data_IF_589968281103
#
_entry.id   IF_589968281103
#
_cell.length_a   1.000
_cell.length_b   1.000
_cell.length_c   1.000
_cell.angle_alpha   90.00
_cell.angle_beta   90.00
_cell.angle_gamma   90.00
#
_symmetry.space_group_name_H-M   'P 1'
#
loop_
_entity.id
_entity.type
_entity.pdbx_description
1 polymer ?
#
# COMPACT_ATOMS: atom_id res chain seq x y z
N UNK A 1 -17.10 -9.33 -6.97
CA UNK A 1 -16.28 -9.27 -5.52
C UNK A 1 -16.03 -7.30 -5.68
N UNK A 2 -16.56 -7.21 -4.18
CA UNK A 2 -16.11 -5.98 -3.55
C UNK A 2 -15.40 -5.89 -2.51
N UNK A 3 -14.43 -5.07 -2.25
CA UNK A 3 -13.76 -4.68 -1.17
C UNK A 3 -14.19 -3.80 -0.14
N UNK A 4 -14.17 -3.83 1.18
CA UNK A 4 -13.76 -2.87 1.92
C UNK A 4 -12.52 -2.64 2.85
N UNK A 5 -12.04 -1.59 3.24
CA UNK A 5 -10.82 -1.28 3.16
C UNK A 5 -10.62 -0.80 4.72
N UNK A 6 -9.39 -1.00 5.56
CA UNK A 6 -8.60 -0.30 6.92
C UNK A 6 -7.51 -0.22 6.61
N UNK A 7 -6.91 0.88 7.42
CA UNK A 7 -5.20 1.36 7.76
C UNK A 7 -5.15 0.70 8.99
N UNK A 8 -4.42 0.02 8.92
CA UNK A 8 -4.09 -0.49 10.95
C UNK A 8 -2.88 0.81 11.28
N UNK A 9 -3.30 0.88 12.45
CA UNK A 9 -2.61 2.11 13.70
C UNK A 9 -1.38 2.10 13.46
N UNK A 10 -0.90 3.30 12.76
CA UNK A 10 0.48 3.42 12.62
C UNK A 10 1.04 3.08 14.08
N UNK A 11 2.16 2.77 14.42
CA UNK A 11 3.29 2.81 15.39
C UNK A 11 3.88 4.03 15.44
N UNK A 12 2.97 5.28 15.55
CA UNK A 12 3.55 6.36 15.91
C UNK A 12 4.34 7.43 14.69
N UNK A 13 4.44 9.00 14.51
CA UNK A 13 3.85 10.37 15.05
C UNK A 13 3.13 11.19 13.89
N UNK A 14 2.18 11.21 13.68
CA UNK A 14 0.93 12.37 13.45
C UNK A 14 -0.15 11.49 12.89
N UNK A 15 -0.97 11.90 12.93
CA UNK A 15 -2.36 11.44 12.46
C UNK A 15 -3.32 12.65 12.39
N UNK A 16 -4.52 12.69 12.02
CA UNK A 16 -5.59 13.62 12.54
C UNK A 16 -5.67 13.84 14.00
N UNK A 17 -6.28 14.80 14.47
CA UNK A 17 -6.07 15.19 16.16
C UNK A 17 -5.98 13.48 16.97
N UNK A 18 -7.11 12.38 16.28
CA UNK A 18 -7.46 11.57 17.53
C UNK A 18 -6.18 10.37 16.79
N UNK A 19 -5.75 10.54 15.94
CA UNK A 19 -4.87 9.26 15.43
C UNK A 19 -5.45 8.19 14.65
N UNK A 20 -6.67 8.37 13.85
CA UNK A 20 -6.82 7.90 12.49
C UNK A 20 -6.43 7.84 11.26
N UNK A 21 -5.89 6.90 10.67
CA UNK A 21 -5.89 7.29 9.08
C UNK A 21 -6.78 7.08 8.11
N UNK A 22 -6.93 7.19 6.93
CA UNK A 22 -8.70 6.66 6.37
C UNK A 22 -7.96 7.30 4.80
N UNK A 23 -8.47 6.59 3.66
CA UNK A 23 -8.55 6.98 2.11
C UNK A 23 -9.76 7.65 2.72
N UNK A 24 -8.86 8.80 1.59
CA UNK A 24 -9.21 9.77 1.08
C UNK A 24 -10.56 9.48 -0.67
N UNK A 25 -11.29 10.07 -0.82
CA UNK A 25 -12.47 9.95 -2.00
C UNK A 25 -11.37 10.04 -3.57
N UNK A 26 -10.94 9.59 -4.83
CA UNK A 26 -10.23 9.60 -5.40
C UNK A 26 -9.19 8.66 -5.21
N UNK A 27 -8.47 8.25 -4.34
CA UNK A 27 -7.63 7.38 -4.09
C UNK A 27 -8.07 5.79 -4.47
N UNK A 28 -6.79 5.28 -5.16
CA UNK A 28 -7.02 4.05 -6.17
C UNK A 28 -6.18 3.27 -5.34
N UNK A 29 -6.37 2.07 -5.52
CA UNK A 29 -5.65 0.71 -5.46
C UNK A 29 -5.64 0.05 -6.25
N UNK A 30 -4.58 -1.13 -6.18
CA UNK A 30 -4.53 -2.03 -6.91
C UNK A 30 -4.86 -3.27 -6.14
N UNK A 31 -5.67 -4.76 -6.78
CA UNK A 31 -6.05 -5.41 -5.93
C UNK A 31 -5.75 -7.15 -7.02
N UNK A 32 -5.27 -8.05 -6.26
CA UNK A 32 -4.99 -9.08 -6.84
C UNK A 32 -5.96 -10.25 -6.33
N UNK A 33 -6.11 -11.33 -6.71
CA UNK A 33 -6.80 -12.29 -6.43
C UNK A 33 -6.16 -13.59 -6.82
N UNK A 34 -6.17 -14.77 -6.22
CA UNK A 34 -6.01 -16.09 -6.74
C UNK A 34 -6.57 -17.20 -5.95
N UNK A 35 -7.10 -18.70 -6.41
CA UNK A 35 -7.44 -19.87 -5.44
C UNK A 35 -5.93 -20.74 -5.67
N UNK A 36 -6.03 -21.33 -4.35
CA UNK A 36 -5.31 -22.48 -4.30
C UNK A 36 -4.49 -22.31 -2.83
N UNK A 37 -2.96 -22.22 -3.23
CA UNK A 37 -2.40 -22.51 -1.73
C UNK A 37 -2.04 -20.35 -1.72
N UNK A 38 -2.36 -20.37 -0.37
CA UNK A 38 -2.24 -19.10 0.34
C UNK A 38 -1.09 -18.68 0.45
N UNK A 39 -0.19 -19.41 0.65
CA UNK A 39 1.21 -19.22 0.78
C UNK A 39 2.19 -18.80 -0.21
N UNK A 40 1.83 -18.92 -1.69
CA UNK A 40 2.56 -18.79 -2.65
C UNK A 40 1.83 -17.61 -3.68
N UNK A 41 2.69 -17.06 -4.01
CA UNK A 41 2.42 -15.87 -5.06
C UNK A 41 2.16 -16.46 -6.57
N UNK A 42 0.92 -16.29 -6.96
CA UNK A 42 0.37 -16.95 -8.44
C UNK A 42 0.98 -16.29 -9.62
N UNK A 43 1.59 -17.03 -10.65
CA UNK A 43 1.97 -16.34 -11.68
C UNK A 43 1.09 -15.65 -12.45
N UNK A 44 1.19 -14.70 -12.91
CA UNK A 44 0.27 -13.52 -14.03
C UNK A 44 -1.30 -14.26 -14.51
N UNK A 45 -0.93 -15.91 -15.11
CA UNK A 45 -1.73 -16.15 -16.33
C UNK A 45 -3.01 -17.06 -14.61
N UNK A 46 -1.99 -17.28 -13.46
CA UNK A 46 -3.12 -18.25 -12.50
C UNK A 46 -3.70 -17.05 -12.00
N UNK A 47 -4.09 -15.69 -11.91
CA UNK A 47 -4.53 -15.09 -11.37
C UNK A 47 -6.14 -14.91 -11.56
N UNK A 48 -7.16 -14.68 -10.87
CA UNK A 48 -8.42 -14.55 -10.95
C UNK A 48 -8.55 -13.11 -10.98
N UNK A 49 -7.67 -12.42 -10.44
CA UNK A 49 -7.96 -11.24 -10.70
C UNK A 49 -6.47 -10.47 -11.08
N UNK A 50 -6.06 -9.80 -11.91
CA UNK A 50 -4.75 -9.10 -11.83
C UNK A 50 -5.06 -8.12 -11.90
N UNK A 51 -4.56 -6.89 -11.10
CA UNK A 51 -4.37 -5.81 -10.93
C UNK A 51 -5.70 -4.69 -11.65
N UNK A 52 -6.64 -5.15 -10.83
CA UNK A 52 -7.80 -4.58 -11.09
C UNK A 52 -7.61 -3.37 -9.95
N UNK A 53 -7.85 -2.26 -10.79
CA UNK A 53 -8.33 -0.63 -10.26
C UNK A 53 -9.27 -0.21 -9.43
N UNK A 54 -9.71 -0.35 -8.10
CA UNK A 54 -10.72 -0.08 -7.12
C UNK A 54 -10.14 1.55 -6.67
N UNK A 55 -11.05 2.32 -7.57
CA UNK A 55 -11.01 3.76 -6.88
C UNK A 55 -11.93 3.98 -5.44
N UNK A 56 -11.88 4.61 -4.76
CA UNK A 56 -12.83 5.09 -3.65
C UNK A 56 -13.35 6.51 -4.19
N UNK A 57 -14.65 5.87 -4.18
CA UNK A 57 -16.23 7.18 -4.35
C UNK A 57 -17.08 7.24 -3.19
N UNK A 58 -17.01 8.06 -2.36
CA UNK A 58 -18.05 7.63 -1.38
C UNK A 58 -18.30 6.98 -0.59
N UNK A 59 -17.26 6.41 -0.12
CA UNK A 59 -16.88 5.59 0.77
C UNK A 59 -16.99 4.22 0.50
N UNK A 60 -17.34 3.98 -1.35
CA UNK A 60 -17.21 2.55 -1.81
C UNK A 60 -16.54 2.27 -2.90
N UNK A 61 -15.57 1.49 -3.10
CA UNK A 61 -14.53 0.84 -3.92
C UNK A 61 -15.33 0.88 -4.82
N UNK A 62 -14.74 1.00 -6.15
CA UNK A 62 -15.56 0.94 -7.40
C UNK A 62 -13.97 0.20 -8.48
N UNK A 63 -14.26 -0.91 -9.17
CA UNK A 63 -13.44 -1.41 -9.77
C UNK A 63 -13.06 -1.55 -11.23
N UNK A 64 -12.19 -1.22 -11.76
CA UNK A 64 -11.85 -1.27 -13.10
C UNK A 64 -10.60 -1.88 -13.55
N UNK A 65 -11.20 -3.68 -14.23
CA UNK A 65 -12.27 -3.53 -14.70
C UNK A 65 -13.07 -4.33 -13.64
N UNK A 66 -14.10 -4.78 -13.61
CA UNK A 66 -15.16 -5.46 -12.67
C UNK A 66 -14.26 -6.95 -11.99
N UNK A 67 -13.87 -6.76 -10.77
CA UNK A 67 -13.50 -8.09 -10.22
C UNK A 67 -14.46 -9.14 -10.16
N UNK A 68 -14.50 -10.18 -10.80
CA UNK A 68 -14.84 -11.49 -10.93
C UNK A 68 -14.67 -12.99 -10.08
N UNK A 69 -15.58 -13.50 -9.22
CA UNK A 69 -15.29 -14.99 -8.45
C UNK A 69 -14.86 -15.85 -9.07
N UNK A 70 -14.10 -16.73 -9.43
CA UNK A 70 -13.31 -17.86 -10.49
C UNK A 70 -14.60 -18.48 -10.26
N UNK A 71 -15.53 -19.17 -9.25
CA UNK A 71 -16.81 -20.01 -8.87
C UNK A 71 -17.50 -19.80 -7.53
N UNK A 72 -18.28 -19.95 -7.34
CA UNK A 72 -19.09 -19.85 -5.78
C UNK A 72 -18.62 -20.49 -4.43
N UNK A 73 -18.06 -21.45 -4.91
CA UNK A 73 -17.05 -22.71 -3.70
C UNK A 73 -15.60 -22.27 -3.36
N UNK A 74 -14.66 -22.10 -4.62
CA UNK A 74 -13.69 -22.12 -4.48
C UNK A 74 -13.01 -20.99 -2.96
N UNK A 75 -12.17 -21.23 -2.27
CA UNK A 75 -11.79 -20.24 -1.86
C UNK A 75 -9.95 -19.38 -2.12
N UNK A 76 -10.90 -18.17 -1.80
CA UNK A 76 -9.91 -16.86 -3.12
C UNK A 76 -9.16 -16.42 -2.39
N UNK A 77 -7.87 -16.21 -2.11
CA UNK A 77 -7.12 -15.26 -1.45
C UNK A 77 -6.49 -13.86 -1.51
N UNK A 78 -6.27 -13.05 -0.95
CA UNK A 78 -6.51 -11.22 -1.99
C UNK A 78 -4.59 -11.00 -1.54
N UNK A 79 -4.76 -9.76 -2.34
CA UNK A 79 -3.59 -8.70 -2.39
C UNK A 79 -4.22 -7.58 -2.71
N UNK A 80 -4.37 -5.85 -1.26
CA UNK A 80 -4.40 -4.71 -2.09
C UNK A 80 -3.45 -4.47 -2.02
N UNK A 81 -3.02 -3.27 -2.76
CA UNK A 81 -2.18 -2.40 -2.60
C UNK A 81 -2.64 -1.15 -2.79
N UNK A 82 -1.54 0.11 -1.97
CA UNK A 82 -1.80 1.64 -2.15
C UNK A 82 -0.79 2.10 -2.38
N UNK A 83 -0.20 3.15 -3.57
CA UNK A 83 -1.25 3.47 -4.54
C UNK A 83 -1.13 2.64 -5.39
N UNK A 84 -2.33 2.25 -6.41
CA UNK A 84 -2.54 1.70 -7.72
C UNK A 84 -0.99 1.51 -8.13
N UNK A 85 -0.74 0.40 -8.61
CA UNK A 85 0.28 0.28 -9.94
C UNK A 85 -0.36 0.78 -10.97
N UNK A 86 0.93 1.77 -12.01
CA UNK A 86 0.58 2.26 -13.24
C UNK A 86 1.05 0.77 -14.27
N UNK A 87 1.75 -0.09 -13.99
CA UNK A 87 2.30 -0.95 -14.82
C UNK A 87 2.06 -2.45 -14.35
N UNK A 88 1.62 -3.38 -14.84
CA UNK A 88 1.71 -4.90 -14.81
C UNK A 88 2.97 -5.26 -13.67
N UNK A 89 2.55 -5.86 -12.84
CA UNK A 89 3.38 -6.60 -11.77
C UNK A 89 3.23 -8.01 -12.41
N UNK A 90 4.29 -8.33 -13.20
CA UNK A 90 4.87 -9.80 -13.12
C UNK A 90 4.83 -10.67 -12.39
N UNK A 91 5.68 -10.34 -11.06
CA UNK A 91 5.79 -11.28 -9.61
C UNK A 91 5.40 -10.52 -8.45
N UNK A 92 4.53 -10.81 -8.19
CA UNK A 92 4.18 -10.42 -6.78
C UNK A 92 5.11 -10.60 -5.44
N UNK A 93 5.66 -11.53 -5.98
CA UNK A 93 7.19 -11.44 -4.76
C UNK A 93 7.95 -10.28 -5.07
N UNK A 94 8.03 -9.34 -6.42
CA UNK A 94 9.05 -8.63 -6.40
C UNK A 94 8.67 -7.31 -7.30
N UNK A 95 7.43 -6.74 -6.57
CA UNK A 95 7.25 -5.13 -6.92
C UNK A 95 7.92 -4.06 -6.87
N UNK A 96 7.97 -3.67 -7.54
CA UNK A 96 9.01 -2.62 -7.89
C UNK A 96 8.19 -1.27 -7.12
N UNK A 97 9.63 -0.68 -6.16
CA UNK A 97 9.16 0.55 -5.52
C UNK A 97 9.71 1.68 -5.78
N UNK A 98 9.49 2.92 -6.02
CA UNK A 98 10.46 4.03 -6.11
C UNK A 98 10.04 5.30 -5.51
N UNK A 99 10.50 6.22 -4.34
CA UNK A 99 10.32 7.11 -3.85
C UNK A 99 9.88 8.43 -4.65
N UNK A 100 9.08 8.86 -4.46
CA UNK A 100 8.59 10.19 -5.89
C UNK A 100 8.78 11.66 -4.38
N UNK A 101 10.20 11.76 -4.31
CA UNK A 101 9.66 12.87 -3.22
C UNK A 101 8.66 14.26 -3.70
N UNK A 102 8.08 14.43 -4.74
CA UNK A 102 7.59 15.52 -4.87
C UNK A 102 5.91 15.08 -4.32
N UNK A 103 6.12 13.68 -4.01
CA UNK A 103 4.45 13.34 -3.79
C UNK A 103 4.81 12.24 -2.46
N UNK A 104 4.71 12.93 -1.23
CA UNK A 104 5.12 11.96 -0.26
C UNK A 104 3.65 10.94 0.41
N UNK A 105 2.22 11.53 -0.20
CA UNK A 105 1.23 10.70 0.04
C UNK A 105 1.44 9.36 -0.37
N UNK A 106 1.72 9.48 -1.93
CA UNK A 106 1.93 8.26 -2.66
C UNK A 106 3.16 7.50 -2.84
N UNK A 107 4.03 7.93 -2.06
CA UNK A 107 5.50 7.06 -1.50
C UNK A 107 5.01 6.50 -0.16
N UNK A 108 3.88 6.68 0.05
CA UNK A 108 3.60 5.96 1.63
C UNK A 108 2.97 4.15 0.77
N UNK A 109 3.32 3.51 0.51
CA UNK A 109 3.28 2.40 -0.29
C UNK A 109 1.97 1.57 1.08
N UNK A 110 1.07 1.09 1.07
CA UNK A 110 0.51 0.28 1.56
C UNK A 110 0.15 -1.14 1.48
N UNK A 111 0.37 -2.08 1.98
CA UNK A 111 -0.23 -3.36 1.34
C UNK A 111 -1.20 -4.29 2.48
N UNK A 112 -2.17 -4.70 1.71
CA UNK A 112 -3.09 -5.92 2.48
C UNK A 112 -3.10 -7.18 1.82
N UNK A 113 -3.11 -8.08 3.22
CA UNK A 113 -2.76 -9.40 2.62
C UNK A 113 -3.53 -10.35 3.16
N UNK A 114 -4.98 -11.07 2.40
CA UNK A 114 -6.01 -11.63 3.33
C UNK A 114 -5.59 -13.60 2.95
N UNK A 115 -4.79 -13.98 3.67
CA UNK A 115 -4.21 -15.31 3.66
C UNK A 115 -5.10 -16.50 4.06
N UNK A 116 -6.12 -15.91 4.82
CA UNK A 116 -6.92 -16.68 5.41
C UNK A 116 -7.91 -17.16 4.36
N UNK A 117 -8.39 -16.15 3.24
CA UNK A 117 -8.98 -16.67 2.14
C UNK A 117 -10.97 -16.18 2.31
N UNK A 118 -11.49 -16.14 1.24
CA UNK A 118 -12.77 -15.82 1.31
C UNK A 118 -13.85 -16.65 0.11
N UNK A 119 -14.75 -16.96 0.36
CA UNK A 119 -15.90 -17.48 -0.85
C UNK A 119 -16.63 -16.49 -1.25
N UNK A 120 -17.23 -16.22 -2.13
CA UNK A 120 -18.25 -15.77 -3.27
C UNK A 120 -19.33 -15.23 -1.50
N UNK A 121 -19.62 -16.09 -0.85
CA UNK A 121 -20.85 -16.13 0.25
C UNK A 121 -20.03 -14.71 1.02
N UNK A 122 -19.19 -14.63 1.81
CA UNK A 122 -18.47 -13.84 2.24
C UNK A 122 -17.95 -12.23 2.08
N UNK A 123 -18.62 -12.44 0.56
CA UNK A 123 -18.20 -10.44 0.03
C UNK A 123 -19.31 -9.50 1.06
N UNK A 124 -18.59 -8.35 1.57
CA UNK A 124 -17.08 -7.39 0.55
C UNK A 124 -16.14 -8.69 1.29
N UNK A 125 -14.92 -8.17 0.33
CA UNK A 125 -13.13 -8.59 0.95
C UNK A 125 -12.91 -7.57 1.65
N UNK A 126 -12.92 -7.86 2.78
CA UNK A 126 -12.12 -7.00 3.79
C UNK A 126 -10.81 -7.28 3.54
N UNK A 127 -9.96 -5.98 3.62
CA UNK A 127 -8.59 -5.61 3.46
C UNK A 127 -7.72 -4.59 4.11
N UNK A 128 -7.20 -5.43 5.24
CA UNK A 128 -6.22 -4.23 6.29
C UNK A 128 -4.92 -4.13 5.48
N UNK A 129 -4.66 -3.19 5.57
CA UNK A 129 -3.57 -2.07 4.72
C UNK A 129 -2.67 -2.11 6.10
N UNK A 130 -1.16 -2.58 5.74
CA UNK A 130 -0.32 -1.96 6.59
C UNK A 130 0.61 -0.85 5.72
N UNK A 131 1.36 -0.22 6.17
CA UNK A 131 2.12 0.59 6.12
C UNK A 131 3.71 -0.01 5.82
N UNK A 132 4.45 -0.75 4.63
CA UNK A 132 5.80 -1.02 4.51
C UNK A 132 6.71 -0.07 4.11
N UNK A 133 6.65 1.00 4.34
CA UNK A 133 7.87 1.95 4.23
C UNK A 133 7.94 2.61 5.55
N UNK A 134 8.83 3.28 5.34
CA UNK A 134 9.36 3.68 6.69
C UNK A 134 9.59 5.46 6.67
N UNK A 135 9.00 6.49 7.94
CA UNK A 135 8.20 7.69 7.56
C UNK A 135 9.53 8.39 8.26
N UNK A 136 10.23 9.43 8.23
CA UNK A 136 11.10 10.24 8.78
C UNK A 136 10.51 11.90 9.24
N UNK A 137 10.32 12.02 9.76
CA UNK A 137 10.02 13.26 10.34
C UNK A 137 11.24 14.02 11.16
N UNK A 138 11.49 15.40 10.51
CA UNK A 138 12.43 16.14 11.39
C UNK A 138 11.73 17.46 12.26
N UNK A 139 11.93 17.63 13.42
CA UNK A 139 11.22 18.38 14.09
C UNK A 139 12.59 19.28 14.67
N UNK A 140 12.85 20.46 13.58
CA UNK A 140 13.48 21.70 13.99
C UNK A 140 12.88 22.60 14.94
N UNK A 141 13.43 23.08 16.28
CA UNK A 141 13.52 23.70 17.26
C UNK A 141 14.78 24.45 17.37
N UNK A 142 14.35 25.97 17.46
CA UNK A 142 15.86 27.15 17.84
C UNK A 142 15.47 27.82 18.85
N UNK A 143 16.48 28.26 19.83
CA UNK A 143 16.38 29.13 20.89
C UNK A 143 17.30 30.48 20.87
N UNK A 144 16.98 31.08 20.79
CA UNK A 144 17.80 32.80 20.08
C UNK A 144 18.12 33.04 21.22
N UNK A 145 19.08 33.08 21.70
CA UNK A 145 19.44 33.96 23.08
C UNK A 145 19.93 35.25 22.77
N UNK A 146 20.79 35.88 21.49
CA UNK A 146 21.27 36.53 21.05
C UNK A 146 20.28 37.30 20.34
N UNK A 147 19.24 37.14 19.68
CA UNK A 147 18.56 38.41 18.72
C UNK A 147 19.03 37.40 17.27
N UNK A 148 18.12 37.45 16.04
CA UNK A 148 17.97 37.03 14.84
C UNK A 148 17.56 35.49 14.37
N UNK A 149 16.57 35.74 13.37
CA UNK A 149 15.98 34.99 12.80
C UNK A 149 16.56 33.73 12.56
N UNK A 150 17.04 32.41 13.31
CA UNK A 150 17.76 31.06 12.53
C UNK A 150 16.99 30.75 10.70
N UNK A 151 17.70 30.38 10.20
CA UNK A 151 17.55 30.18 8.68
C UNK A 151 17.93 28.45 8.43
N UNK A 152 17.22 27.68 7.98
CA UNK A 152 17.27 26.54 7.48
C UNK A 152 17.27 26.18 6.11
N UNK A 153 18.50 26.00 5.43
CA UNK A 153 18.86 26.29 3.82
C UNK A 153 18.62 24.66 3.54
N UNK A 154 18.85 23.68 4.09
CA UNK A 154 17.91 22.79 3.62
C UNK A 154 18.54 21.85 4.72
N UNK A 155 17.73 20.30 4.46
CA UNK A 155 17.79 19.10 5.52
C UNK A 155 17.86 17.91 4.54
N UNK A 156 18.96 17.39 4.43
CA UNK A 156 19.29 16.48 3.58
C UNK A 156 19.50 15.21 4.17
N UNK A 157 18.52 14.22 3.46
CA UNK A 157 19.20 12.52 4.31
C UNK A 157 19.44 11.69 3.55
N UNK A 158 20.79 11.70 4.06
CA UNK A 158 21.99 10.58 3.34
C UNK A 158 21.50 8.96 3.88
N UNK A 159 21.93 8.41 2.38
CA UNK A 159 22.52 6.62 2.81
C UNK A 159 20.95 6.20 2.42
N UNK A 160 19.92 6.96 2.46
CA UNK A 160 18.43 6.41 2.05
C UNK A 160 18.52 5.60 0.87
N UNK A 161 17.71 4.95 0.66
CA UNK A 161 17.53 4.30 -0.96
C UNK A 161 15.99 4.70 -1.23
N UNK A 162 16.60 4.91 -2.24
CA UNK A 162 14.88 5.70 -2.76
C UNK A 162 14.23 4.50 -3.96
N UNK A 163 14.83 3.12 -3.73
CA UNK A 163 13.97 2.07 -4.51
C UNK A 163 14.33 1.28 -4.03
N UNK A 164 12.82 0.23 -4.29
CA UNK A 164 13.08 -1.16 -3.50
C UNK A 164 12.56 -2.25 -4.17
N UNK A 165 12.39 -3.76 -3.90
CA UNK A 165 11.95 -4.52 -4.48
C UNK A 165 10.97 -5.19 -3.04
N UNK A 166 9.85 -5.19 -3.28
CA UNK A 166 8.59 -5.82 -2.05
C UNK A 166 7.92 -6.93 -2.61
N UNK A 167 8.25 -7.56 -1.63
CA UNK A 167 7.38 -8.83 -1.92
C UNK A 167 5.98 -8.87 -1.43
N UNK A 168 4.68 -8.61 -2.08
CA UNK A 168 3.54 -8.11 -1.50
C UNK A 168 3.02 -9.24 -0.86
N UNK A 169 3.49 -10.69 -0.74
CA UNK A 169 2.40 -11.73 -0.10
C UNK A 169 3.27 -11.81 1.62
N UNK A 170 4.50 -11.32 1.79
CA UNK A 170 4.98 -11.01 3.18
C UNK A 170 5.27 -9.84 3.61
N UNK A 171 5.27 -8.64 2.60
CA UNK A 171 5.64 -7.30 3.06
C UNK A 171 7.03 -7.27 3.45
N UNK A 172 7.72 -8.27 2.53
CA UNK A 172 9.12 -7.99 3.08
C UNK A 172 9.55 -7.29 2.07
N UNK A 173 10.34 -5.99 2.87
CA UNK A 173 11.38 -5.07 1.28
C UNK A 173 12.49 -4.97 1.47
N UNK A 174 12.84 -4.96 0.19
CA UNK A 174 14.78 -5.67 -0.09
C UNK A 174 15.06 -3.90 -0.58
N UNK A 175 15.71 -3.11 -0.17
CA UNK A 175 16.38 -1.89 -0.56
C UNK A 175 17.41 -2.03 -2.02
N UNK A 176 17.24 -1.33 -2.83
CA UNK A 176 18.37 -1.28 -3.71
C UNK A 176 19.22 -0.54 -2.58
N UNK A 177 20.84 -0.91 -3.43
CA UNK A 177 21.77 -0.42 -2.81
C UNK A 177 21.98 1.39 -2.38
N UNK A 178 22.03 2.02 -1.48
CA UNK A 178 21.71 3.20 -1.56
C UNK A 178 23.29 4.07 -2.36
N UNK A 179 22.89 5.37 -2.71
CA UNK A 179 23.71 5.61 -3.09
C UNK A 179 24.55 6.68 -2.19
#
# INVERSE_FOLDING_TARGET
ITVSTSIGDMTRVATNDDGSQSFENGDQISVFAWTGNATVAPAAADRVVDNAINTLDNKVWKATPQMLWKDMTSTHYFIGVYPKFDAAVADLTKAAYALDPANQEKADMLVAVNSKGMKASENPVLLSFDHIMAQLTVNLSFRTQFGGAAKVTAVNAVGMADKATVNLLTKAVTPDATK
#
